data_IF_602669452484
#
_entry.id   IF_602669452484
#
_cell.length_a   1.000
_cell.length_b   1.000
_cell.length_c   1.000
_cell.angle_alpha   90.00
_cell.angle_beta   90.00
_cell.angle_gamma   90.00
#
_symmetry.space_group_name_H-M   'P 1'
#
loop_
_entity.id
_entity.type
_entity.pdbx_description
1 polymer ?
#
# COMPACT_ATOMS: atom_id res chain seq x y z
N UNK A 1 12.00 -9.88 10.09
CA UNK A 1 11.26 -11.39 10.71
C UNK A 1 12.19 -12.25 11.58
N UNK A 2 11.33 -13.00 12.57
CA UNK A 2 12.36 -13.81 13.35
C UNK A 2 12.95 -14.92 12.59
N UNK A 3 14.05 -15.17 13.11
CA UNK A 3 14.92 -16.36 12.70
C UNK A 3 14.91 -17.16 13.39
N UNK A 4 14.61 -18.36 12.92
CA UNK A 4 15.38 -20.25 13.81
C UNK A 4 15.91 -19.34 15.41
N UNK A 5 15.77 -19.96 16.35
CA UNK A 5 16.62 -19.94 17.69
C UNK A 5 17.01 -18.49 17.70
N UNK A 6 16.59 -17.28 17.44
CA UNK A 6 16.63 -16.14 17.57
C UNK A 6 15.95 -15.65 18.80
N UNK A 7 16.95 -15.45 20.17
CA UNK A 7 16.91 -15.01 21.45
C UNK A 7 16.46 -13.91 22.16
N UNK A 8 16.71 -13.05 21.25
CA UNK A 8 16.73 -11.36 21.12
C UNK A 8 15.67 -10.71 20.32
N UNK A 9 14.88 -9.73 20.63
CA UNK A 9 14.18 -8.78 19.96
C UNK A 9 15.03 -8.81 18.41
N UNK A 10 13.55 -8.48 17.24
CA UNK A 10 13.62 -8.34 15.85
C UNK A 10 14.95 -6.84 15.81
N UNK A 11 15.58 -7.06 14.89
CA UNK A 11 16.30 -5.94 14.25
C UNK A 11 15.36 -4.14 14.20
N UNK A 12 15.39 -3.75 14.93
CA UNK A 12 14.56 -2.32 14.96
C UNK A 12 14.67 -1.76 13.71
N UNK A 13 13.93 -1.05 12.50
CA UNK A 13 13.86 -0.23 11.85
C UNK A 13 13.47 0.83 12.51
N UNK A 14 13.02 1.33 13.25
CA UNK A 14 12.30 2.69 14.20
C UNK A 14 13.57 3.14 15.03
N UNK A 15 13.83 4.73 15.33
CA UNK A 15 14.65 4.98 16.37
C UNK A 15 13.79 4.70 17.27
N UNK A 16 12.27 4.95 17.36
CA UNK A 16 11.89 4.60 18.83
C UNK A 16 11.88 2.60 19.28
N UNK A 17 12.16 2.09 18.23
CA UNK A 17 11.98 0.98 18.36
C UNK A 17 13.83 0.53 19.07
N UNK A 18 14.86 1.35 18.54
CA UNK A 18 15.71 1.22 18.78
C UNK A 18 16.29 1.73 20.37
N UNK A 19 15.45 3.01 20.62
CA UNK A 19 15.23 3.12 22.31
C UNK A 19 14.71 2.42 23.36
N UNK A 20 13.47 1.36 22.57
CA UNK A 20 13.22 0.56 23.35
C UNK A 20 14.10 -0.78 23.64
N UNK A 21 15.00 -1.36 22.65
CA UNK A 21 15.85 -2.10 22.79
C UNK A 21 16.83 -1.87 24.01
N UNK A 22 17.09 -0.54 23.91
CA UNK A 22 18.19 0.12 25.23
C UNK A 22 17.69 -0.02 26.26
N UNK A 23 16.37 0.69 26.61
CA UNK A 23 15.72 0.38 27.81
C UNK A 23 15.78 -0.96 27.92
N UNK A 24 15.17 -1.84 27.69
CA UNK A 24 15.05 -3.41 27.63
C UNK A 24 16.21 -3.67 28.49
N UNK A 25 17.35 -3.66 27.51
CA UNK A 25 19.07 -4.13 27.61
C UNK A 25 18.97 -3.76 29.20
N UNK A 26 18.85 -2.34 29.45
CA UNK A 26 18.50 -1.73 31.20
C UNK A 26 18.00 -2.18 32.03
N UNK A 27 16.58 -2.57 31.75
CA UNK A 27 15.95 -3.14 32.45
C UNK A 27 16.33 -5.06 32.81
N UNK A 28 16.82 -5.47 32.11
CA UNK A 28 17.57 -6.97 31.89
C UNK A 28 18.61 -7.19 32.85
N UNK A 29 19.66 -6.34 32.50
CA UNK A 29 21.03 -5.52 33.82
C UNK A 29 20.39 -5.38 34.94
N UNK A 30 19.94 -4.91 35.31
CA UNK A 30 19.05 -4.72 36.75
C UNK A 30 18.24 -5.79 37.12
N UNK A 31 17.44 -6.58 36.53
CA UNK A 31 16.98 -7.61 36.74
C UNK A 31 17.84 -8.89 36.71
N UNK A 32 18.47 -9.13 36.10
CA UNK A 32 19.70 -10.01 36.61
C UNK A 32 20.52 -9.75 37.99
N UNK A 33 20.72 -8.26 37.93
CA UNK A 33 21.82 -7.83 38.71
C UNK A 33 20.98 -8.11 40.34
N UNK A 34 19.63 -8.22 40.64
CA UNK A 34 18.62 -8.60 41.60
C UNK A 34 18.61 -10.15 41.72
N UNK A 35 18.14 -11.02 40.44
CA UNK A 35 18.02 -12.22 40.72
C UNK A 35 19.43 -13.03 41.10
N UNK A 36 20.83 -12.44 40.61
CA UNK A 36 21.46 -13.01 41.24
C UNK A 36 21.98 -12.47 42.49
N UNK A 37 21.61 -11.56 42.78
CA UNK A 37 21.75 -11.08 44.67
C UNK A 37 20.66 -11.72 45.66
N UNK A 38 19.37 -12.05 45.03
CA UNK A 38 18.55 -13.28 45.63
C UNK A 38 19.26 -14.60 45.53
N UNK A 39 19.81 -14.73 44.44
CA UNK A 39 19.87 -16.14 44.31
C UNK A 39 21.25 -16.46 45.15
N UNK A 40 21.89 -15.87 45.18
CA UNK A 40 23.34 -15.55 46.31
C UNK A 40 22.50 -15.86 47.96
N UNK A 41 21.89 -15.17 48.15
CA UNK A 41 21.67 -15.55 48.94
C UNK A 41 20.68 -16.38 49.61
N UNK A 42 20.13 -16.89 48.64
CA UNK A 42 19.75 -18.06 48.66
C UNK A 42 20.19 -19.30 49.03
N UNK A 43 20.86 -19.33 48.34
CA UNK A 43 22.04 -20.60 48.48
C UNK A 43 23.03 -20.38 49.65
N UNK A 44 23.09 -19.30 50.07
CA UNK A 44 23.82 -19.01 51.44
C UNK A 44 23.29 -19.80 52.69
N UNK A 45 22.17 -19.14 52.28
CA UNK A 45 20.88 -19.62 53.97
C UNK A 45 20.66 -21.48 53.80
N UNK A 46 20.74 -21.85 52.31
CA UNK A 46 20.10 -23.35 51.82
C UNK A 46 21.40 -24.10 52.40
N UNK A 47 22.51 -23.49 52.08
CA UNK A 47 23.74 -24.62 52.35
C UNK A 47 24.36 -23.81 53.71
N UNK A 48 23.70 -23.04 54.59
CA UNK A 48 23.90 -22.30 56.24
C UNK A 48 24.85 -23.35 56.90
N UNK A 49 24.19 -24.70 56.31
CA UNK A 49 25.50 -25.52 57.51
C UNK A 49 26.93 -25.89 57.29
N UNK A 50 27.08 -25.68 55.98
CA UNK A 50 28.74 -25.75 55.11
C UNK A 50 28.97 -24.56 55.61
N UNK A 51 28.60 -23.00 55.05
CA UNK A 51 29.12 -21.79 55.25
C UNK A 51 29.29 -21.17 56.12
N UNK A 52 27.98 -21.26 57.34
CA UNK A 52 28.07 -20.77 58.55
C UNK A 52 27.91 -21.69 60.13
N UNK A 53 28.54 -22.93 59.85
CA UNK A 53 28.56 -23.94 60.18
C UNK A 53 27.25 -24.39 61.60
N UNK A 54 26.26 -24.17 61.19
CA UNK A 54 25.23 -24.09 62.16
C UNK A 54 25.04 -23.06 63.32
N UNK A 55 25.74 -21.90 63.33
CA UNK A 55 25.46 -21.06 64.34
C UNK A 55 24.48 -20.04 63.68
N UNK A 56 23.32 -20.13 63.65
CA UNK A 56 22.45 -18.89 62.80
C UNK A 56 21.58 -18.38 64.40
N UNK A 57 21.62 -16.49 64.73
CA UNK A 57 21.05 -16.80 66.01
C UNK A 57 19.22 -16.49 65.74
N UNK A 58 18.74 -17.33 66.78
CA UNK A 58 17.53 -17.66 66.11
C UNK A 58 16.66 -15.90 66.76
N UNK A 59 17.01 -15.35 68.04
CA UNK A 59 16.44 -14.87 68.89
C UNK A 59 16.11 -13.32 67.80
N UNK A 60 16.90 -13.01 66.35
CA UNK A 60 16.78 -11.81 65.88
C UNK A 60 15.47 -11.93 65.00
N UNK A 61 14.29 -11.52 65.61
CA UNK A 61 13.25 -11.17 64.97
C UNK A 61 12.76 -10.00 63.65
N UNK A 62 13.68 -8.72 64.52
CA UNK A 62 12.97 -7.58 64.10
C UNK A 62 14.46 -6.63 63.46
N UNK A 63 14.51 -5.95 62.74
CA UNK A 63 15.50 -4.82 62.45
C UNK A 63 15.03 -4.06 61.48
N UNK A 64 15.11 -2.73 62.24
CA UNK A 64 13.99 -1.48 61.33
C UNK A 64 14.60 -0.67 60.43
N UNK A 65 16.26 -1.14 60.86
CA UNK A 65 17.68 -0.55 59.64
C UNK A 65 17.22 -1.03 59.11
N UNK A 66 17.51 -2.56 58.36
CA UNK A 66 17.36 -3.52 57.11
C UNK A 66 16.17 -3.20 57.22
N UNK A 67 15.14 -3.06 57.47
CA UNK A 67 13.72 -2.93 56.37
C UNK A 67 13.89 -1.37 55.62
N UNK A 68 14.22 -0.93 56.52
CA UNK A 68 14.23 0.82 56.00
C UNK A 68 15.42 0.40 54.88
N UNK A 69 15.99 -0.36 54.62
CA UNK A 69 17.38 -0.29 53.33
C UNK A 69 16.51 -1.38 52.44
N UNK A 70 16.10 -2.48 52.59
CA UNK A 70 15.68 -3.03 51.20
C UNK A 70 14.56 -2.53 51.27
N UNK A 71 13.34 -1.31 51.87
CA UNK A 71 12.40 -0.75 51.39
C UNK A 71 12.81 0.33 50.06
N UNK A 72 14.02 1.14 50.80
CA UNK A 72 14.63 2.53 49.78
C UNK A 72 15.00 1.98 48.73
N UNK A 73 16.02 0.75 48.64
CA UNK A 73 17.04 0.72 47.69
C UNK A 73 16.10 0.37 46.42
N UNK A 74 15.14 -0.75 46.44
CA UNK A 74 13.87 -0.91 45.21
C UNK A 74 13.53 0.24 44.89
N UNK A 75 12.97 1.24 45.91
CA UNK A 75 12.01 2.24 45.50
C UNK A 75 13.19 3.56 44.83
N UNK A 76 14.18 3.81 44.94
CA UNK A 76 15.14 4.48 44.07
C UNK A 76 15.31 3.71 42.69
N UNK A 77 15.78 2.55 42.85
CA UNK A 77 16.42 1.92 41.69
C UNK A 77 14.92 2.17 40.48
N UNK A 78 13.83 1.92 40.98
CA UNK A 78 12.36 2.06 40.19
C UNK A 78 11.89 3.26 39.85
N UNK A 79 12.14 4.35 40.50
CA UNK A 79 12.11 5.50 40.55
C UNK A 79 13.23 5.81 38.97
N UNK A 80 14.53 5.56 39.26
CA UNK A 80 15.21 5.27 37.83
C UNK A 80 14.61 5.00 36.51
N UNK A 81 14.07 3.79 36.85
CA UNK A 81 14.14 3.06 35.74
C UNK A 81 12.37 4.00 35.26
N UNK A 82 12.06 4.48 36.24
CA UNK A 82 10.25 4.73 35.38
C UNK A 82 10.37 6.35 34.63
N UNK A 83 11.37 7.00 35.16
CA UNK A 83 12.40 8.18 35.04
C UNK A 83 12.95 7.87 33.06
N UNK A 84 13.77 7.02 32.97
CA UNK A 84 13.67 6.49 31.77
C UNK A 84 12.69 6.32 30.83
N UNK A 85 11.68 5.35 31.60
CA UNK A 85 10.66 4.52 30.65
C UNK A 85 9.12 6.05 30.19
N UNK A 86 9.48 7.11 31.05
CA UNK A 86 8.78 7.95 30.67
C UNK A 86 8.86 8.64 29.84
N UNK A 87 10.41 8.82 30.03
CA UNK A 87 11.50 9.82 28.47
C UNK A 87 10.71 9.12 27.49
N UNK A 88 11.34 7.72 27.50
CA UNK A 88 10.83 7.28 25.66
C UNK A 88 9.42 7.43 25.30
N UNK A 89 8.02 6.98 26.44
CA UNK A 89 7.00 7.46 26.50
C UNK A 89 6.51 8.66 25.61
N UNK A 90 7.16 9.58 25.90
CA UNK A 90 6.97 11.02 25.56
C UNK A 90 7.46 11.04 24.07
N UNK A 91 8.76 10.22 23.61
CA UNK A 91 9.49 11.02 22.46
C UNK A 91 8.26 9.44 21.31
N UNK A 92 7.64 8.91 21.87
CA UNK A 92 6.88 8.38 20.86
C UNK A 92 5.55 8.95 20.61
N UNK A 93 5.43 9.64 21.55
CA UNK A 93 3.87 10.16 21.67
C UNK A 93 3.86 11.70 20.74
N UNK A 94 5.03 12.40 20.98
CA UNK A 94 5.38 13.72 20.55
C UNK A 94 6.39 13.44 18.96
N UNK A 95 4.77 13.80 17.52
CA UNK A 95 5.26 13.57 16.50
C UNK A 95 5.27 14.87 15.46
N UNK A 96 6.27 14.55 14.77
CA UNK A 96 6.08 15.93 13.59
C UNK A 96 4.73 15.68 12.42
N UNK A 97 4.75 16.28 11.65
CA UNK A 97 4.25 16.34 10.68
C UNK A 97 4.10 15.20 10.16
N UNK A 98 2.86 14.75 9.35
CA UNK A 98 2.56 13.21 8.84
C UNK A 98 2.83 13.46 7.23
N UNK A 99 3.06 12.96 6.84
CA UNK A 99 3.42 12.76 5.22
C UNK A 99 2.80 11.36 4.58
N UNK A 100 2.29 10.54 5.14
CA UNK A 100 1.23 9.60 4.65
C UNK A 100 0.12 9.42 5.59
N UNK A 101 -0.59 9.43 5.44
CA UNK A 101 -1.90 9.13 5.84
C UNK A 101 -2.22 7.80 5.56
N UNK A 102 -2.67 6.62 6.42
CA UNK A 102 -3.94 5.55 5.87
C UNK A 102 -4.33 4.96 7.20
N UNK A 103 -5.77 4.30 6.64
CA UNK A 103 -6.91 3.60 7.60
C UNK A 103 -6.52 2.15 7.29
N UNK A 104 -6.58 1.59 8.54
CA UNK A 104 -6.37 -0.03 8.81
C UNK A 104 -7.64 -0.27 9.21
N UNK A 105 -8.28 -1.31 8.82
CA UNK A 105 -9.84 -1.86 9.18
C UNK A 105 -9.50 -3.20 9.52
N UNK A 106 -9.41 -3.84 10.56
CA UNK A 106 -9.58 -4.95 10.78
C UNK A 106 -11.07 -5.96 11.01
N UNK A 107 -10.35 -6.91 10.06
CA UNK A 107 -11.95 -7.95 9.99
C UNK A 107 -11.68 -9.49 10.53
N UNK A 108 -12.57 -10.22 10.77
CA UNK A 108 -12.26 -11.94 10.84
C UNK A 108 -12.73 -12.74 9.61
N UNK A 109 -10.80 -13.21 9.16
CA UNK A 109 -9.78 -12.51 9.57
C UNK A 109 -8.79 -11.95 8.35
N UNK A 110 -8.88 -10.85 8.40
CA UNK A 110 -8.28 -10.20 7.47
C UNK A 110 -7.89 -9.06 7.57
N UNK A 111 -7.05 -7.92 6.48
CA UNK A 111 -7.08 -6.85 7.12
C UNK A 111 -7.02 -5.88 5.76
N UNK A 112 -7.92 -4.58 6.08
CA UNK A 112 -8.01 -3.60 4.89
C UNK A 112 -7.21 -2.76 4.94
N UNK A 113 -6.60 -2.26 4.14
CA UNK A 113 -5.99 -0.75 3.83
C UNK A 113 -6.66 0.21 3.27
N UNK A 114 -6.63 0.98 3.74
CA UNK A 114 -7.52 2.38 2.71
C UNK A 114 -6.26 3.78 2.99
N UNK A 115 -5.63 3.94 1.28
CA UNK A 115 -4.75 4.99 1.38
C UNK A 115 -5.79 6.21 0.90
N UNK A 116 -5.42 7.58 0.94
CA UNK A 116 -6.09 8.81 0.02
C UNK A 116 -4.98 9.06 -0.99
N UNK A 117 -4.94 8.75 -2.37
CA UNK A 117 -3.92 8.45 -3.29
C UNK A 117 -4.37 10.02 -3.77
N UNK A 118 -3.41 11.33 -4.16
CA UNK A 118 -3.64 12.63 -4.59
C UNK A 118 -2.64 12.13 -5.94
N UNK A 119 -3.69 12.30 -7.56
CA UNK A 119 -2.49 12.18 -8.76
C UNK A 119 -2.46 14.10 -8.86
N UNK A 120 -3.08 15.16 -8.48
CA UNK A 120 -2.51 16.24 -8.52
C UNK A 120 -1.15 17.19 -7.74
N UNK A 121 -0.88 16.97 -7.27
CA UNK A 121 0.54 17.03 -6.07
C UNK A 121 1.77 16.53 -6.70
N UNK A 122 2.65 18.50 -6.46
CA UNK A 122 3.93 17.94 -6.92
C UNK A 122 5.44 17.36 -7.82
N UNK A 123 4.25 16.29 -8.57
CA UNK A 123 5.56 15.56 -9.25
C UNK A 123 4.26 15.65 -10.82
N UNK A 124 3.50 16.42 -10.88
CA UNK A 124 2.56 16.60 -12.13
C UNK A 124 3.31 16.30 -13.05
N UNK A 125 4.73 16.60 -13.89
CA UNK A 125 5.48 16.30 -14.34
C UNK A 125 5.78 14.81 -15.15
N UNK A 126 6.09 14.30 -14.08
CA UNK A 126 6.68 13.08 -13.85
C UNK A 126 5.21 11.84 -14.14
N UNK A 127 4.27 12.59 -13.34
CA UNK A 127 3.36 11.87 -13.33
C UNK A 127 2.14 11.57 -14.51
N UNK A 128 2.58 13.02 -15.42
CA UNK A 128 2.02 12.85 -16.76
C UNK A 128 2.90 12.17 -17.70
N UNK A 129 4.33 12.39 -17.72
CA UNK A 129 5.13 11.09 -18.33
C UNK A 129 5.54 10.00 -17.91
N UNK A 130 4.61 9.64 -16.66
CA UNK A 130 4.46 8.06 -16.56
C UNK A 130 2.84 7.70 -16.94
N UNK A 131 1.98 8.16 -16.79
CA UNK A 131 0.80 8.15 -17.54
C UNK A 131 0.38 8.10 -18.97
N UNK A 132 1.14 8.96 -19.32
CA UNK A 132 2.09 9.18 -20.82
C UNK A 132 1.65 7.41 -21.72
N UNK A 133 3.17 7.10 -21.04
CA UNK A 133 3.93 5.66 -21.50
C UNK A 133 3.41 4.92 -20.52
N UNK A 134 2.01 4.87 -19.66
CA UNK A 134 1.24 3.78 -19.17
C UNK A 134 0.32 3.31 -20.22
N UNK A 135 -0.26 4.37 -20.92
CA UNK A 135 -1.30 4.66 -21.84
C UNK A 135 -1.20 4.15 -23.36
N UNK A 136 0.47 4.60 -23.77
CA UNK A 136 1.26 3.55 -24.72
C UNK A 136 1.52 2.38 -24.66
N UNK A 137 1.22 1.82 -23.46
CA UNK A 137 1.50 0.48 -23.71
C UNK A 137 -0.01 -0.63 -23.19
N UNK A 138 -1.09 0.31 -23.32
CA UNK A 138 -2.17 -0.40 -23.11
C UNK A 138 -2.74 -0.34 -24.44
N UNK A 139 -2.96 -2.01 -24.84
CA UNK A 139 -3.68 -2.03 -26.81
C UNK A 139 -5.09 -1.66 -26.22
N UNK A 140 -5.93 -0.33 -26.43
CA UNK A 140 -6.96 0.40 -26.57
C UNK A 140 -7.54 -0.26 -28.15
N UNK A 141 -7.08 -1.07 -28.64
CA UNK A 141 -7.50 -1.80 -30.01
C UNK A 141 -8.75 -2.42 -29.62
N UNK A 142 -9.19 -3.24 -28.99
CA UNK A 142 -10.39 -3.64 -27.91
C UNK A 142 -11.71 -2.62 -27.90
N UNK A 143 -11.51 -1.41 -27.75
CA UNK A 143 -12.31 -0.41 -27.97
C UNK A 143 -12.75 -0.16 -29.45
N UNK A 144 -12.30 -0.99 -30.28
CA UNK A 144 -12.61 -0.85 -31.88
C UNK A 144 -13.80 -2.40 -32.34
N UNK A 145 -13.85 -3.04 -31.16
CA UNK A 145 -14.68 -3.92 -31.32
C UNK A 145 -16.36 -3.17 -31.12
N UNK A 146 -16.93 -3.44 -32.72
CA UNK A 146 -18.30 -3.47 -33.09
C UNK A 146 -19.61 -3.19 -32.38
N UNK A 147 -19.45 -2.68 -31.20
CA UNK A 147 -20.65 -2.38 -30.57
C UNK A 147 -20.66 -0.83 -30.52
N UNK A 148 -19.80 0.24 -30.46
CA UNK A 148 -20.32 1.60 -30.90
C UNK A 148 -20.80 2.00 -32.11
N UNK A 149 -20.70 1.43 -33.53
CA UNK A 149 -21.65 1.40 -34.46
C UNK A 149 -23.01 0.91 -34.26
N UNK A 150 -22.93 0.15 -33.07
CA UNK A 150 -24.14 -0.37 -33.10
C UNK A 150 -25.41 0.28 -32.46
N UNK A 151 -25.24 1.01 -31.44
CA UNK A 151 -25.73 2.17 -31.00
C UNK A 151 -25.76 3.40 -31.67
N UNK A 152 -25.24 3.95 -32.10
CA UNK A 152 -25.49 4.74 -33.08
C UNK A 152 -25.96 5.11 -34.39
N UNK A 153 -26.69 3.63 -34.66
CA UNK A 153 -27.06 3.43 -35.94
C UNK A 153 -28.98 2.64 -35.36
N UNK A 154 -29.47 3.05 -34.02
CA UNK A 154 -30.67 3.14 -33.23
C UNK A 154 -31.54 4.18 -33.77
N UNK A 155 -32.49 4.49 -34.57
CA UNK A 155 -33.35 4.99 -34.99
C UNK A 155 -34.58 5.21 -33.96
N UNK A 156 -34.67 6.13 -33.74
CA UNK A 156 -35.49 7.09 -32.88
C UNK A 156 -37.01 6.68 -33.68
N UNK A 157 -37.97 6.20 -32.84
CA UNK A 157 -39.34 6.23 -33.70
C UNK A 157 -40.06 7.48 -32.93
N UNK A 158 -40.18 8.46 -33.99
CA UNK A 158 -41.52 9.23 -34.22
C UNK A 158 -41.34 10.74 -33.35
N UNK A 159 -41.64 11.46 -33.93
CA UNK A 159 -42.57 12.53 -33.86
C UNK A 159 -42.23 14.25 -33.66
N UNK A 160 -41.88 15.02 -34.46
CA UNK A 160 -42.62 16.15 -34.45
C UNK A 160 -41.87 17.60 -34.86
N UNK A 161 -41.99 18.18 -35.98
CA UNK A 161 -41.64 19.59 -36.09
C UNK A 161 -40.16 20.06 -36.66
N UNK A 162 -40.01 20.37 -37.00
CA UNK A 162 -39.55 21.72 -38.20
C UNK A 162 -38.34 22.68 -37.47
N UNK A 163 -37.69 22.82 -37.68
CA UNK A 163 -36.96 24.38 -37.44
C UNK A 163 -35.85 23.55 -38.83
N UNK A 164 -35.89 25.39 -39.44
CA UNK A 164 -35.41 25.22 -40.97
C UNK A 164 -33.84 25.90 -40.38
N UNK A 165 -32.60 26.10 -40.56
CA UNK A 165 -31.75 27.20 -40.22
C UNK A 165 -31.00 27.08 -41.93
N UNK A 166 -31.08 27.73 -42.77
CA UNK A 166 -30.32 28.05 -44.16
C UNK A 166 -29.08 28.56 -43.88
N UNK A 167 -28.01 28.46 -45.08
CA UNK A 167 -27.29 29.39 -45.59
C UNK A 167 -27.16 28.79 -46.80
N UNK A 168 -27.67 30.25 -47.90
CA UNK A 168 -27.15 30.24 -49.12
C UNK A 168 -26.00 30.84 -49.07
N UNK A 169 -24.76 31.05 -50.49
CA UNK A 169 -25.05 30.98 -51.94
C UNK A 169 -23.85 30.70 -52.79
N UNK A 170 -23.69 29.91 -53.75
CA UNK A 170 -24.33 31.41 -54.90
C UNK A 170 -23.99 30.25 -56.74
N UNK A 171 -25.09 30.78 -57.23
CA UNK A 171 -24.95 29.79 -58.37
C UNK A 171 -23.86 30.20 -59.66
N UNK A 172 -23.93 29.32 -60.45
CA UNK A 172 -23.89 29.33 -61.93
C UNK A 172 -24.06 27.90 -62.95
N UNK A 173 -25.23 28.21 -63.95
CA UNK A 173 -24.83 28.10 -65.45
C UNK A 173 -25.21 26.69 -65.74
N UNK A 174 -26.92 26.20 -66.32
CA UNK A 174 -27.00 26.17 -67.54
C UNK A 174 -27.26 24.57 -67.78
N UNK A 175 -27.91 23.65 -67.46
CA UNK A 175 -29.12 23.17 -68.83
C UNK A 175 -28.43 21.90 -69.38
N UNK A 176 -28.28 20.46 -69.41
CA UNK A 176 -28.94 19.80 -70.40
C UNK A 176 -28.71 18.46 -70.12
N UNK A 177 -30.12 17.25 -70.00
CA UNK A 177 -30.20 16.09 -70.36
C UNK A 177 -29.47 14.73 -70.44
N UNK A 178 -29.55 13.84 -69.55
CA UNK A 178 -29.94 12.17 -70.32
C UNK A 178 -29.05 11.90 -69.84
N UNK A 179 -29.86 10.84 -69.11
CA UNK A 179 -29.16 9.22 -68.84
C UNK A 179 -27.64 8.45 -69.04
N UNK A 180 -27.99 7.49 -67.52
CA UNK A 180 -27.19 6.32 -67.90
C UNK A 180 -25.63 6.02 -68.07
N UNK A 181 -25.35 5.78 -66.70
CA UNK A 181 -24.89 3.96 -66.11
C UNK A 181 -23.86 3.69 -67.10
N UNK A 182 -22.69 3.37 -65.90
CA UNK A 182 -21.67 2.10 -66.62
C UNK A 182 -20.16 2.61 -67.23
N UNK A 183 -18.98 2.57 -66.86
CA UNK A 183 -17.84 1.68 -67.02
C UNK A 183 -16.99 2.33 -67.92
N UNK A 184 -16.02 2.38 -67.55
CA UNK A 184 -14.31 2.55 -67.85
C UNK A 184 -13.66 2.74 -69.30
N UNK A 185 -12.83 3.44 -69.34
CA UNK A 185 -11.81 3.71 -70.15
C UNK A 185 -9.97 3.36 -69.83
N UNK A 186 -9.38 2.06 -69.69
CA UNK A 186 -8.19 1.52 -70.07
C UNK A 186 -6.77 2.88 -69.69
N UNK A 187 -6.09 2.34 -69.14
CA UNK A 187 -4.59 2.04 -69.65
C UNK A 187 -3.50 1.45 -69.04
N UNK A 188 -2.77 -0.34 -69.58
CA UNK A 188 -2.11 -0.62 -69.54
C UNK A 188 -0.65 0.09 -69.84
N UNK A 189 0.18 -0.14 -68.65
CA UNK A 189 1.45 -0.77 -69.07
C UNK A 189 2.47 -1.56 -68.23
N UNK A 190 2.38 -2.96 -68.83
CA UNK A 190 3.38 -4.00 -68.67
C UNK A 190 4.98 -3.48 -68.44
N UNK A 191 5.83 -3.58 -67.51
CA UNK A 191 6.96 -3.48 -67.74
C UNK A 191 7.47 -5.07 -66.36
N UNK A 192 8.15 -5.59 -66.87
CA UNK A 192 8.51 -7.43 -66.22
C UNK A 192 9.54 -7.20 -65.11
N UNK A 193 9.80 -8.06 -64.24
CA UNK A 193 10.80 -8.91 -63.50
C UNK A 193 11.92 -7.51 -63.03
N UNK A 194 12.14 -7.89 -61.54
CA UNK A 194 12.67 -9.25 -60.57
C UNK A 194 12.73 -8.39 -59.38
N UNK A 195 12.62 -10.12 -58.77
CA UNK A 195 12.61 -10.75 -57.50
C UNK A 195 13.99 -10.12 -56.57
N UNK A 196 13.28 -9.88 -55.41
CA UNK A 196 14.27 -9.56 -54.06
C UNK A 196 14.77 -8.96 -53.21
N UNK A 197 14.26 -7.77 -52.70
CA UNK A 197 14.53 -7.43 -51.24
C UNK A 197 13.84 -6.51 -50.23
N UNK A 198 12.97 -6.36 -50.15
CA UNK A 198 12.07 -5.16 -49.25
C UNK A 198 13.05 -4.30 -48.14
N UNK A 199 14.12 -3.48 -48.96
CA UNK A 199 13.86 -2.36 -48.07
C UNK A 199 13.22 -1.05 -48.11
N UNK A 200 12.31 -0.66 -46.30
CA UNK A 200 11.83 0.74 -46.22
C UNK A 200 10.41 1.01 -47.06
N UNK A 201 9.82 1.56 -46.56
CA UNK A 201 9.14 2.89 -46.62
C UNK A 201 8.32 2.72 -47.87
N UNK A 202 6.91 2.10 -47.34
CA UNK A 202 5.81 2.36 -48.10
C UNK A 202 4.49 3.30 -47.21
N UNK A 203 4.15 4.26 -47.30
CA UNK A 203 3.51 5.24 -46.81
C UNK A 203 2.55 4.93 -47.78
N UNK A 204 1.30 4.63 -47.64
CA UNK A 204 0.30 4.76 -48.45
C UNK A 204 -0.97 4.13 -48.22
N UNK A 205 -2.71 4.43 -48.00
CA UNK A 205 -3.23 3.62 -47.69
C UNK A 205 -3.95 3.24 -46.07
N UNK A 206 -3.51 4.14 -45.58
CA UNK A 206 -4.92 4.42 -44.05
C UNK A 206 -6.28 4.84 -44.32
N UNK A 207 -6.87 3.80 -44.47
CA UNK A 207 -8.36 3.93 -44.77
C UNK A 207 -8.80 5.32 -43.53
N UNK A 208 -9.77 6.58 -44.78
CA UNK A 208 -10.46 7.73 -43.78
C UNK A 208 -10.72 7.20 -42.40
N UNK A 209 -11.67 5.85 -42.18
CA UNK A 209 -11.90 5.61 -41.06
C UNK A 209 -10.60 4.93 -39.92
N UNK A 210 -9.89 4.62 -40.40
CA UNK A 210 -8.36 4.73 -39.23
C UNK A 210 -7.85 5.78 -39.08
N UNK A 211 -8.15 6.44 -40.29
CA UNK A 211 -6.92 7.76 -39.78
C UNK A 211 -7.80 8.44 -38.45
N UNK A 212 -9.20 8.68 -38.79
CA UNK A 212 -9.89 9.61 -38.03
C UNK A 212 -9.81 8.52 -36.40
N UNK A 213 -9.73 7.27 -36.50
CA UNK A 213 -9.46 6.46 -35.07
C UNK A 213 -8.12 6.69 -34.42
N UNK A 214 -7.21 7.02 -35.58
CA UNK A 214 -5.71 7.08 -34.99
C UNK A 214 -5.47 8.89 -34.08
N UNK A 215 -6.30 9.94 -35.16
CA UNK A 215 -6.73 10.72 -34.78
C UNK A 215 -6.80 10.90 -33.29
N UNK A 216 -8.25 10.19 -32.98
CA UNK A 216 -9.25 10.06 -32.15
C UNK A 216 -8.45 9.77 -30.83
N UNK A 217 -7.42 8.24 -30.87
CA UNK A 217 -6.80 7.71 -30.11
C UNK A 217 -5.23 8.42 -29.55
N UNK A 218 -4.84 9.24 -30.24
CA UNK A 218 -4.10 9.94 -30.06
C UNK A 218 -4.78 11.39 -29.59
N UNK A 219 -5.38 12.18 -29.59
CA UNK A 219 -6.43 12.90 -28.74
C UNK A 219 -6.83 12.23 -27.43
N UNK A 220 -6.99 11.39 -27.64
CA UNK A 220 -7.83 10.16 -25.87
C UNK A 220 -6.47 10.10 -25.26
N UNK A 221 -5.58 10.00 -25.61
CA UNK A 221 -4.00 9.94 -24.62
C UNK A 221 -3.65 10.88 -24.45
N UNK A 222 -3.93 11.89 -24.93
CA UNK A 222 -3.84 13.40 -24.50
C UNK A 222 -4.34 13.83 -23.29
N UNK A 223 -5.69 13.84 -23.53
CA UNK A 223 -6.60 13.93 -22.29
C UNK A 223 -7.32 13.14 -21.52
N UNK A 224 -6.68 12.03 -21.64
CA UNK A 224 -7.33 11.21 -20.45
C UNK A 224 -6.46 11.55 -18.98
N UNK A 225 -4.98 11.18 -19.13
CA UNK A 225 -4.24 11.59 -17.99
C UNK A 225 -5.15 12.78 -17.51
N UNK A 226 -5.38 13.81 -17.61
CA UNK A 226 -6.23 15.26 -17.25
C UNK A 226 -7.24 14.78 -16.49
N UNK A 227 -7.86 13.99 -16.58
CA UNK A 227 -9.26 13.39 -15.99
C UNK A 227 -8.57 12.86 -14.71
N UNK A 228 -7.60 11.86 -14.82
CA UNK A 228 -7.00 11.70 -13.64
C UNK A 228 -6.32 12.35 -12.67
N UNK A 229 -5.24 13.05 -12.76
CA UNK A 229 -4.62 14.16 -12.43
C UNK A 229 -5.41 15.51 -11.35
N UNK A 230 -7.07 15.63 -11.79
CA UNK A 230 -7.56 16.51 -10.79
C UNK A 230 -8.21 15.57 -9.61
N UNK A 231 -8.27 14.28 -9.46
CA UNK A 231 -9.29 13.97 -8.74
C UNK A 231 -8.59 13.25 -7.57
N UNK A 232 -8.53 12.79 -6.14
CA UNK A 232 -8.64 12.72 -4.99
C UNK A 232 -9.28 10.76 -4.88
N UNK A 233 -8.37 9.83 -5.11
CA UNK A 233 -8.75 8.52 -5.01
C UNK A 233 -8.80 8.19 -3.70
N UNK A 234 -9.97 7.11 -3.39
CA UNK A 234 -9.76 6.47 -1.60
C UNK A 234 -9.87 4.98 -2.68
N UNK A 235 -8.23 4.64 -2.56
CA UNK A 235 -7.97 3.54 -2.66
C UNK A 235 -7.71 2.02 -1.60
N UNK A 236 -8.21 1.41 -1.34
CA UNK A 236 -8.66 0.00 -0.36
C UNK A 236 -8.28 -0.88 -1.03
N UNK A 237 -8.23 -1.56 -0.51
CA UNK A 237 -8.00 -3.16 -0.86
C UNK A 237 -7.37 -4.16 0.21
N UNK A 238 -8.12 -5.69 0.49
CA UNK A 238 -8.25 -6.47 1.42
C UNK A 238 -6.87 -7.64 1.17
N UNK A 239 -6.67 -7.52 2.26
CA UNK A 239 -4.83 -8.41 2.23
C UNK A 239 -5.45 -9.49 3.46
N UNK A 240 -5.12 -10.85 2.27
CA UNK A 240 -5.37 -12.24 2.97
C UNK A 240 -4.51 -13.43 3.47
N UNK A 241 -4.66 -14.18 4.46
CA UNK A 241 -3.34 -15.07 4.06
C UNK A 241 -2.94 -15.88 2.92
N UNK A 242 -2.35 -16.65 2.48
CA UNK A 242 -1.90 -17.17 0.69
C UNK A 242 -1.75 -18.51 1.79
N UNK A 243 -2.43 -19.57 1.56
CA UNK A 243 -2.83 -20.48 2.46
C UNK A 243 -1.91 -21.85 1.36
N UNK A 244 -1.81 -21.81 -0.21
CA UNK A 244 -1.67 -22.36 -1.26
C UNK A 244 -0.16 -22.87 -0.98
N UNK A 245 -0.11 -23.94 -0.62
CA UNK A 245 1.55 -24.69 -0.80
C UNK A 245 2.01 -24.59 -2.12
N UNK A 246 1.02 -24.42 -3.72
CA UNK A 246 1.47 -24.39 -4.91
C UNK A 246 1.56 -23.07 -4.82
N UNK A 247 1.25 -21.91 -4.20
CA UNK A 247 1.71 -20.76 -5.28
C UNK A 247 2.82 -20.08 -3.96
N UNK A 248 2.84 -21.05 -2.74
CA UNK A 248 4.23 -20.89 -1.71
C UNK A 248 5.57 -21.28 -2.48
N UNK A 249 6.43 -20.32 -2.95
CA UNK A 249 7.57 -20.80 -3.33
C UNK A 249 8.33 -21.06 -2.57
N UNK A 250 9.66 -21.13 -2.95
CA UNK A 250 10.91 -20.85 -1.35
C UNK A 250 11.29 -19.93 -0.78
N UNK A 251 10.95 -18.75 -1.43
CA UNK A 251 10.92 -17.26 -0.71
C UNK A 251 9.75 -17.16 -0.02
N UNK A 252 8.19 -17.76 -0.37
CA UNK A 252 7.44 -17.36 0.99
C UNK A 252 7.93 -18.07 2.06
N UNK A 253 7.05 -17.07 3.37
CA UNK A 253 7.28 -17.36 4.86
C UNK A 253 5.31 -18.13 5.31
N UNK A 254 5.44 -19.44 5.39
CA UNK A 254 4.70 -19.99 5.93
C UNK A 254 3.72 -19.41 7.13
N UNK A 255 2.33 -18.66 7.44
CA UNK A 255 1.89 -17.78 8.57
C UNK A 255 2.46 -16.04 8.48
N UNK A 256 3.11 -15.75 7.51
CA UNK A 256 3.35 -14.74 6.80
C UNK A 256 2.96 -14.02 5.39
N UNK A 257 2.79 -14.57 4.74
CA UNK A 257 2.64 -14.62 3.14
C UNK A 257 1.50 -14.02 2.85
N UNK A 258 1.32 -13.02 2.15
CA UNK A 258 -0.44 -12.27 1.94
C UNK A 258 -0.34 -11.70 0.99
N UNK A 259 -1.79 -11.81 0.06
CA UNK A 259 -1.88 -11.27 -0.96
C UNK A 259 -1.85 -9.72 -1.68
N UNK A 260 -1.48 -9.09 -0.39
CA UNK A 260 -0.75 -7.86 -0.56
C UNK A 260 -0.27 -7.29 0.85
N UNK A 261 0.79 -6.25 0.21
CA UNK A 261 1.24 -5.69 1.88
C UNK A 261 1.12 -4.34 1.63
N UNK A 262 0.75 -3.86 3.31
CA UNK A 262 1.00 -2.70 3.54
C UNK A 262 2.12 -1.68 3.36
N UNK A 263 1.82 -0.94 2.39
CA UNK A 263 3.02 0.43 1.86
C UNK A 263 2.67 1.46 2.50
N UNK A 264 4.28 1.47 3.73
CA UNK A 264 5.04 2.53 4.59
C UNK A 264 6.03 2.94 3.51
N UNK A 265 6.34 4.65 3.90
CA UNK A 265 7.14 5.73 3.55
C UNK A 265 8.33 5.80 3.85
N UNK A 266 9.76 5.19 3.75
CA UNK A 266 10.78 5.22 4.05
C UNK A 266 11.36 6.66 4.96
N UNK A 267 12.34 6.79 5.97
CA UNK A 267 12.49 8.45 6.01
C UNK A 267 11.21 9.25 6.39
N UNK A 268 10.28 8.90 6.71
CA UNK A 268 9.10 9.90 6.89
C UNK A 268 7.92 9.41 7.48
N UNK A 269 7.00 10.01 8.47
CA UNK A 269 6.32 9.73 9.15
C UNK A 269 5.19 9.24 8.62
N UNK A 270 4.65 8.16 8.52
CA UNK A 270 3.64 7.44 8.19
C UNK A 270 2.47 7.20 9.64
N UNK A 271 1.22 8.00 9.05
CA UNK A 271 -0.14 7.91 10.74
C UNK A 271 -1.40 6.63 10.07
N UNK A 272 -0.93 5.78 10.70
CA UNK A 272 -2.02 4.84 10.46
C UNK A 272 -3.39 5.09 11.53
N UNK A 273 -4.22 4.92 11.25
CA UNK A 273 -5.87 5.12 11.61
C UNK A 273 -5.87 3.84 11.74
N UNK A 274 -6.39 3.18 13.11
CA UNK A 274 -6.48 1.76 13.48
C UNK A 274 -7.91 1.74 13.44
N UNK A 275 -8.64 0.94 13.28
CA UNK A 275 -9.94 0.53 13.61
C UNK A 275 -10.50 -0.81 12.73
N UNK A 276 -11.45 -1.27 13.94
CA UNK A 276 -12.19 -2.74 13.52
C UNK A 276 -13.64 -2.58 13.25
N UNK A 277 -14.14 -3.42 11.76
CA UNK A 277 -15.83 -3.35 12.04
C UNK A 277 -16.62 -4.68 13.20
N UNK A 278 -15.63 -5.37 13.67
CA UNK A 278 -16.31 -6.79 14.44
C UNK A 278 -15.88 -7.07 15.60
N UNK A 279 -15.05 -7.35 16.03
CA UNK A 279 -14.45 -7.71 17.37
C UNK A 279 -13.05 -6.87 17.61
N UNK A 280 -12.22 -7.01 18.79
CA UNK A 280 -11.04 -6.39 19.09
C UNK A 280 -9.95 -7.40 18.23
N UNK A 281 -9.21 -6.75 17.54
CA UNK A 281 -7.72 -6.64 16.87
C UNK A 281 -6.81 -6.07 17.84
N UNK A 282 -5.50 -6.62 16.77
CA UNK A 282 -4.37 -5.84 17.21
C UNK A 282 -3.67 -5.87 15.67
N UNK A 283 -2.91 -4.60 15.41
CA UNK A 283 -2.27 -4.59 14.36
C UNK A 283 -1.00 -4.30 15.32
N UNK A 284 0.25 -5.05 14.69
CA UNK A 284 1.90 -5.04 15.31
C UNK A 284 2.40 -5.63 14.55
N UNK A 285 3.95 -4.87 14.37
CA UNK A 285 5.05 -5.32 13.52
C UNK A 285 6.11 -4.99 14.39
N UNK A 286 6.37 -6.35 14.89
CA UNK A 286 7.69 -6.30 16.35
C UNK A 286 8.65 -5.45 15.76
N UNK A 287 9.43 -6.15 14.49
CA UNK A 287 10.74 -5.28 14.05
C UNK A 287 10.33 -3.52 13.70
N UNK A 288 9.20 -3.14 13.53
CA UNK A 288 8.60 -1.59 13.63
C UNK A 288 8.60 -1.20 15.10
N UNK A 289 8.88 -1.72 15.83
CA UNK A 289 8.82 -1.69 17.19
C UNK A 289 7.42 -1.13 17.76
N UNK A 290 6.40 -1.49 17.07
CA UNK A 290 4.51 -0.84 17.22
C UNK A 290 3.97 -1.84 17.29
N UNK A 291 2.73 -1.57 18.29
CA UNK A 291 1.32 -2.14 18.56
C UNK A 291 0.56 -1.28 18.53
N UNK A 292 -0.58 -2.03 17.73
CA UNK A 292 -1.68 -0.78 18.29
C UNK A 292 -3.14 -1.73 18.32
N UNK A 293 -4.08 -1.56 19.33
CA UNK A 293 -5.52 -2.58 19.00
C UNK A 293 -6.07 -1.68 18.50
N UNK A 294 -6.78 -2.61 17.70
CA UNK A 294 -8.15 -1.87 16.69
C UNK A 294 -9.43 -2.54 17.98
N UNK A 295 -9.95 -1.13 18.24
CA UNK A 295 -11.61 -1.26 18.93
C UNK A 295 -12.75 -1.00 18.59
N UNK A 296 -13.61 -1.49 18.40
CA UNK A 296 -15.05 -1.48 17.69
C UNK A 296 -15.42 0.04 18.49
N UNK A 297 -15.68 0.89 17.48
CA UNK A 297 -15.79 2.52 17.82
C UNK A 297 -15.18 3.06 17.83
N UNK A 298 -13.68 2.40 18.21
CA UNK A 298 -12.76 3.72 18.28
C UNK A 298 -11.60 3.73 17.12
N UNK A 299 -11.43 4.82 16.82
CA UNK A 299 -10.22 5.10 15.87
C UNK A 299 -8.92 5.28 16.25
N UNK A 300 -8.05 4.34 16.67
CA UNK A 300 -6.21 5.13 17.64
C UNK A 300 -5.37 5.35 16.36
N UNK A 301 -5.04 6.42 16.37
CA UNK A 301 -3.64 6.60 15.57
C UNK A 301 -2.42 6.26 16.19
N UNK A 302 -1.53 5.93 15.14
CA UNK A 302 -0.37 5.10 14.80
C UNK A 302 0.96 5.72 14.44
N UNK A 303 1.88 6.53 15.06
CA UNK A 303 2.80 7.30 14.34
C UNK A 303 4.06 6.41 14.06
N UNK A 304 4.54 5.85 12.48
CA UNK A 304 5.31 5.16 12.67
C UNK A 304 6.72 5.88 11.27
N UNK A 305 8.02 5.72 11.87
CA UNK A 305 8.92 6.18 11.15
C UNK A 305 10.41 5.29 10.88
N UNK A 306 9.78 4.98 9.77
CA UNK A 306 10.82 3.60 9.11
C UNK A 306 12.28 4.24 8.76
N UNK A 307 13.34 3.56 9.35
CA UNK A 307 14.78 4.03 8.99
C UNK A 307 14.85 3.51 7.49
N UNK A 308 14.79 2.20 7.07
CA UNK A 308 15.01 1.86 5.26
C UNK A 308 13.90 1.22 5.37
N UNK A 309 14.29 1.07 3.63
CA UNK A 309 13.11 0.15 3.01
C UNK A 309 13.53 -1.20 3.02
N UNK A 310 12.42 -2.21 3.08
CA UNK A 310 12.00 -3.27 3.22
C UNK A 310 11.12 -3.80 3.45
N UNK A 311 10.63 -5.17 3.61
CA UNK A 311 9.54 -5.92 4.34
C UNK A 311 9.92 -6.56 5.80
N UNK A 312 8.89 -6.54 6.30
CA UNK A 312 8.34 -6.23 7.28
C UNK A 312 7.24 -7.00 8.06
N UNK A 313 7.19 -7.84 8.90
CA UNK A 313 5.95 -9.19 8.97
C UNK A 313 5.83 -8.74 10.67
N UNK A 314 4.48 -8.83 10.81
CA UNK A 314 3.80 -9.11 11.95
C UNK A 314 2.49 -9.63 12.12
N UNK A 315 1.51 -9.55 12.74
CA UNK A 315 0.60 -10.93 13.17
C UNK A 315 -0.32 -9.96 14.13
N UNK A 316 -1.73 -10.43 14.12
CA UNK A 316 -2.55 -9.89 14.36
C UNK A 316 -1.90 -10.66 16.57
N UNK A 317 -1.99 -9.50 17.57
CA UNK A 317 -1.93 -9.57 18.56
C UNK A 317 -2.82 -9.89 19.81
N UNK A 318 -4.03 -9.62 19.55
CA UNK A 318 -5.44 -9.63 20.31
C UNK A 318 -6.13 -10.60 19.71
N UNK A 319 -6.69 -11.97 20.58
CA UNK A 319 -7.58 -12.92 20.35
C UNK A 319 -8.56 -12.61 19.65
N UNK A 320 -9.15 -12.67 18.53
CA UNK A 320 -10.16 -12.26 17.71
C UNK A 320 -10.80 -13.46 17.07
N UNK A 321 -10.45 -14.29 17.61
CA UNK A 321 -11.61 -16.11 17.21
C UNK A 321 -10.44 -16.92 16.86
N UNK A 322 -11.36 -17.98 15.82
CA UNK A 322 -10.47 -18.94 15.28
C UNK A 322 -9.56 -18.68 14.35
N UNK A 323 -9.69 -18.08 13.44
CA UNK A 323 -8.50 -18.00 12.32
C UNK A 323 -7.58 -16.76 12.88
N UNK A 324 -7.61 -16.68 14.13
CA UNK A 324 -6.86 -15.41 14.80
C UNK A 324 -5.35 -15.56 14.28
N UNK A 325 -4.57 -17.05 14.38
CA UNK A 325 -3.18 -17.21 13.97
C UNK A 325 -3.46 -17.21 12.03
N UNK A 326 -4.21 -16.58 11.30
CA UNK A 326 -4.61 -16.87 9.95
C UNK A 326 -4.75 -15.38 9.54
N UNK A 327 -4.35 -14.14 9.90
CA UNK A 327 -4.34 -12.68 9.64
C UNK A 327 -2.71 -12.04 9.49
N UNK A 328 -1.80 -12.92 8.89
CA UNK A 328 -0.59 -12.28 9.31
C UNK A 328 -0.86 -10.46 8.70
N UNK A 329 0.82 -9.87 9.06
CA UNK A 329 0.51 -8.13 8.43
C UNK A 329 1.99 -8.61 7.94
N UNK A 330 1.98 -7.36 6.71
CA UNK A 330 3.26 -7.77 5.43
C UNK A 330 2.93 -5.86 5.05
N UNK A 331 4.42 -5.61 5.72
CA UNK A 331 4.74 -3.90 5.34
C UNK A 331 5.73 -4.22 4.55
N UNK A 332 5.43 -3.33 3.28
CA UNK A 332 6.74 -3.14 2.56
C UNK A 332 6.66 -1.53 2.85
N UNK A 333 8.14 -1.35 3.44
CA UNK A 333 8.70 -0.23 3.37
C UNK A 333 9.75 0.15 2.27
N UNK A 334 9.38 1.29 1.43
CA UNK A 334 10.31 1.67 -0.20
C UNK A 334 10.30 3.76 0.13
N UNK A 335 10.77 4.04 -1.01
CA UNK A 335 10.70 4.86 -1.48
C UNK A 335 9.69 6.15 -1.37
N UNK A 336 9.42 7.52 -0.98
CA UNK A 336 8.19 8.01 -0.71
C UNK A 336 7.50 7.86 -2.55
N UNK A 337 8.73 8.19 -3.37
CA UNK A 337 8.26 7.96 -4.71
C UNK A 337 7.95 6.60 -5.35
N UNK A 338 8.57 5.66 -5.08
CA UNK A 338 8.05 4.21 -5.17
C UNK A 338 6.92 3.94 -4.60
N UNK A 339 6.23 4.46 -3.34
CA UNK A 339 4.94 4.02 -2.93
C UNK A 339 4.07 4.83 -3.49
N UNK A 340 4.08 6.13 -3.81
CA UNK A 340 3.71 6.82 -4.57
C UNK A 340 2.92 6.24 -5.78
N UNK A 341 4.29 5.63 -6.73
CA UNK A 341 3.99 5.11 -7.79
C UNK A 341 3.13 3.57 -7.94
N UNK A 342 3.04 2.80 -6.84
CA UNK A 342 2.54 1.72 -6.68
C UNK A 342 1.05 1.86 -5.84
N UNK A 343 0.91 2.69 -5.31
CA UNK A 343 -0.49 3.65 -4.74
C UNK A 343 -1.63 3.49 -6.29
N UNK A 344 -0.41 4.16 -7.09
CA UNK A 344 -1.36 5.08 -8.35
C UNK A 344 -1.79 4.01 -9.48
N UNK A 345 -0.35 3.33 -9.15
CA UNK A 345 -0.94 1.98 -10.41
C UNK A 345 -2.39 1.12 -9.68
N UNK A 346 -2.22 0.73 -8.53
CA UNK A 346 -3.45 0.19 -7.33
C UNK A 346 -4.69 0.40 -7.69
N UNK A 347 -4.35 2.08 -7.97
CA UNK A 347 -5.73 2.83 -8.09
C UNK A 347 -6.16 2.53 -9.93
N UNK A 348 -5.39 2.65 -10.55
CA UNK A 348 -5.01 2.40 -12.57
C UNK A 348 -5.71 1.26 -12.55
N UNK A 349 -5.26 -0.28 -11.90
CA UNK A 349 -5.76 -1.10 -11.65
C UNK A 349 -7.18 -1.85 -11.53
N UNK A 350 -7.54 -1.12 -11.29
CA UNK A 350 -8.78 -1.32 -10.57
C UNK A 350 -10.15 -0.98 -11.12
N UNK A 351 -11.13 -1.89 -11.31
CA UNK A 351 -12.16 -2.09 -12.26
C UNK A 351 -13.21 -1.11 -12.25
N UNK A 352 -13.13 -0.04 -10.58
CA UNK A 352 -13.78 0.95 -11.17
C UNK A 352 -13.74 2.31 -12.02
N UNK A 353 -11.88 2.31 -12.23
CA UNK A 353 -11.36 3.16 -12.72
C UNK A 353 -11.68 2.48 -13.87
N UNK A 354 -11.65 1.82 -14.45
CA UNK A 354 -11.68 0.93 -15.95
C UNK A 354 -13.02 1.91 -16.23
N UNK A 355 -14.01 1.53 -15.78
CA UNK A 355 -15.50 1.83 -15.46
C UNK A 355 -15.63 2.93 -15.95
N UNK A 356 -15.31 3.97 -14.81
CA UNK A 356 -15.46 5.58 -14.97
C UNK A 356 -14.51 5.93 -16.23
N UNK A 357 -13.20 5.45 -16.75
CA UNK A 357 -12.78 6.02 -18.16
C UNK A 357 -13.89 5.42 -19.58
N UNK A 358 -14.49 4.17 -19.08
CA UNK A 358 -15.45 3.94 -20.09
C UNK A 358 -16.59 5.00 -20.01
N UNK A 359 -16.93 5.39 -18.92
CA UNK A 359 -18.45 6.13 -18.74
C UNK A 359 -17.55 7.68 -19.14
N UNK A 360 -16.91 8.06 -19.20
CA UNK A 360 -16.41 9.45 -19.86
C UNK A 360 -15.87 9.41 -20.94
N UNK A 361 -15.04 8.16 -21.81
CA UNK A 361 -14.37 8.18 -23.17
C UNK A 361 -16.14 7.80 -23.97
N UNK A 362 -17.12 7.44 -23.28
CA UNK A 362 -18.07 7.39 -24.21
C UNK A 362 -19.45 8.34 -23.68
N UNK A 363 -19.03 9.41 -23.22
CA UNK A 363 -19.66 10.94 -23.16
C UNK A 363 -19.34 11.74 -23.95
#
# INVERSE_FOLDING_TARGET
MGSWNKLWFFDMNTVVGQELILYNDLVMVVAVAVLVVVGWFMLLFLNSRTFFGGKMNKYVYHNELLEIMWTMIPAFMLCFLGYVSLMNLYIMEVGDHVENGMKVTAHQWYWEYSYIVDFASKEKEMDEMWLSNWFDLIDLSYLNSAELESELSGEFPGLGDSVILASESEEDGELSSGSSFADEVWTVSMGEMDENSESLLGLSYLNESEKSNSELLESMNSWIPHIFLDCKWNYSYEVYEVFNSSVLDQSNFRGYTVTDACYLMSSVKNEMLISTMDVMHSWGVGSLGVKCDAVPGRVNSLGISPLRSGVFYGNCYELCGEGHSMMPISVAVMTPDDVSLVLKQGVLGTSDCVSTLEGVIMK
#
